data_IF_390054955125
#
_entry.id   IF_390054955125
#
_cell.length_a   1.000
_cell.length_b   1.000
_cell.length_c   1.000
_cell.angle_alpha   90.00
_cell.angle_beta   90.00
_cell.angle_gamma   90.00
#
_symmetry.space_group_name_H-M   'P 1'
#
loop_
_entity.id
_entity.type
_entity.pdbx_description
1 polymer ?
#
# COMPACT_ATOMS: atom_id res chain seq x y z
N UNK A 1 -2.90 22.61 -10.93
CA UNK A 1 -1.08 22.29 -10.57
C UNK A 1 -1.02 20.60 -10.79
N UNK A 2 -0.61 19.93 -11.87
CA UNK A 2 -0.61 18.60 -11.71
C UNK A 2 0.64 18.20 -11.00
N UNK A 3 1.17 18.17 -10.53
CA UNK A 3 2.49 17.60 -9.90
C UNK A 3 2.35 16.75 -8.76
N UNK A 4 1.34 15.64 -8.39
CA UNK A 4 1.46 14.38 -7.35
C UNK A 4 2.13 13.01 -8.33
N UNK A 5 2.30 13.04 -9.35
CA UNK A 5 2.90 11.49 -9.63
C UNK A 5 4.28 11.21 -9.92
N UNK A 6 5.07 12.15 -9.82
CA UNK A 6 6.22 11.89 -10.25
C UNK A 6 6.96 11.84 -8.53
N UNK A 7 6.71 12.37 -7.16
CA UNK A 7 7.06 11.96 -6.01
C UNK A 7 6.32 10.71 -5.21
N UNK A 8 4.87 11.01 -5.46
CA UNK A 8 4.23 9.36 -5.37
C UNK A 8 4.83 8.15 -5.59
N UNK A 9 5.25 7.96 -6.79
CA UNK A 9 5.97 7.10 -7.39
C UNK A 9 7.61 7.35 -6.82
N UNK A 10 8.22 7.42 -6.99
CA UNK A 10 9.73 7.74 -6.00
C UNK A 10 9.04 6.84 -4.55
N UNK A 11 8.51 7.71 -3.87
CA UNK A 11 8.20 6.75 -2.50
C UNK A 11 7.82 5.47 -3.19
N UNK A 12 6.70 5.46 -3.81
CA UNK A 12 6.24 3.88 -3.51
C UNK A 12 7.13 2.78 -3.93
N UNK A 13 8.25 3.04 -5.02
CA UNK A 13 9.57 2.45 -5.57
C UNK A 13 10.26 2.55 -4.07
N UNK A 14 10.87 3.17 -3.05
CA UNK A 14 11.34 3.30 -2.11
C UNK A 14 11.05 2.29 -0.85
N UNK A 15 9.06 2.34 -0.96
CA UNK A 15 8.66 1.68 -0.19
C UNK A 15 8.49 -0.26 -0.65
N UNK A 16 8.36 -0.23 -2.30
CA UNK A 16 8.80 -1.95 -2.82
C UNK A 16 10.27 -2.22 -2.64
N UNK A 17 11.02 -1.24 -2.66
CA UNK A 17 12.09 -1.10 -2.28
C UNK A 17 12.73 -2.27 -0.90
N UNK A 18 11.97 -1.42 0.05
CA UNK A 18 12.36 -1.77 1.62
C UNK A 18 11.43 -3.08 1.86
N UNK A 19 10.19 -3.42 1.30
CA UNK A 19 9.69 -4.32 1.17
C UNK A 19 10.16 -6.19 0.43
N UNK A 20 11.22 -5.75 -0.76
CA UNK A 20 11.22 -6.76 -0.67
C UNK A 20 10.29 -7.25 -2.23
N UNK A 21 8.97 -6.07 -2.42
CA UNK A 21 7.34 -7.23 -2.52
C UNK A 21 7.44 -5.88 -3.36
N UNK A 22 6.40 -6.02 -4.68
CA UNK A 22 5.99 -4.62 -5.95
C UNK A 22 4.59 -4.29 -4.97
N UNK A 23 3.87 -3.94 -5.62
CA UNK A 23 2.52 -3.28 -5.18
C UNK A 23 1.45 -4.85 -5.26
N UNK A 24 1.59 -5.36 -6.21
CA UNK A 24 1.08 -6.28 -6.46
C UNK A 24 1.17 -7.85 -5.57
N UNK A 25 2.37 -7.99 -4.92
CA UNK A 25 2.39 -8.67 -4.27
C UNK A 25 1.78 -8.56 -2.66
N UNK A 26 1.53 -7.32 -2.10
CA UNK A 26 1.24 -6.80 -0.76
C UNK A 26 -0.23 -7.14 -1.20
N UNK A 27 -0.52 -6.29 -2.26
CA UNK A 27 -2.21 -6.43 -2.93
C UNK A 27 -2.44 -7.78 -2.37
N UNK A 28 -1.95 -8.74 -2.92
CA UNK A 28 -2.49 -10.37 -2.99
C UNK A 28 -2.08 -10.72 -1.13
N UNK A 29 -0.97 -10.24 -0.60
CA UNK A 29 -1.10 -11.00 0.44
C UNK A 29 -2.29 -10.20 1.49
N UNK A 30 -2.63 -8.99 1.38
CA UNK A 30 -3.81 -8.11 1.81
C UNK A 30 -5.27 -9.13 1.59
N UNK A 31 -5.22 -9.14 0.58
CA UNK A 31 -6.10 -10.28 0.21
C UNK A 31 -6.55 -11.79 0.89
N UNK A 32 -5.25 -12.10 0.88
CA UNK A 32 -5.12 -13.67 1.69
C UNK A 32 -4.88 -13.21 2.84
N UNK A 33 -5.28 -12.54 3.62
CA UNK A 33 -5.34 -12.05 4.80
C UNK A 33 -7.17 -12.37 5.40
N UNK A 34 -7.86 -11.67 4.33
CA UNK A 34 -9.64 -11.06 4.36
C UNK A 34 -9.33 -10.10 5.11
N UNK A 35 -8.51 -8.87 5.32
CA UNK A 35 -8.81 -7.92 6.00
C UNK A 35 -9.03 -6.75 4.81
N UNK A 36 -10.14 -6.18 5.23
CA UNK A 36 -11.43 -5.25 4.47
C UNK A 36 -11.12 -3.61 5.29
N UNK A 37 -10.33 -3.60 6.24
CA UNK A 37 -10.39 -2.29 6.93
C UNK A 37 -9.34 -1.90 6.72
N UNK A 38 -8.73 -0.45 5.89
CA UNK A 38 -7.85 -0.32 5.98
C UNK A 38 -7.30 0.35 7.01
N UNK A 39 -7.15 0.11 7.99
CA UNK A 39 -6.56 0.06 9.38
C UNK A 39 -5.92 -1.01 10.02
N UNK A 40 -7.15 -1.82 9.46
CA UNK A 40 -6.16 -3.73 10.35
C UNK A 40 -5.50 -3.40 9.19
N UNK A 41 -5.43 -3.26 7.76
CA UNK A 41 -4.17 -3.55 6.78
C UNK A 41 -3.10 -3.18 6.74
N UNK A 42 -3.22 -1.48 7.21
CA UNK A 42 -2.12 -0.87 7.88
C UNK A 42 -1.07 -1.31 9.00
N UNK A 43 -1.93 -1.27 10.22
CA UNK A 43 -1.43 -2.08 11.17
C UNK A 43 -1.06 -3.32 11.43
N UNK A 44 -1.36 -4.38 10.12
CA UNK A 44 -0.43 -5.53 9.72
C UNK A 44 0.89 -5.28 8.97
N UNK A 45 0.74 -4.14 8.31
CA UNK A 45 1.96 -4.14 7.62
C UNK A 45 2.95 -3.23 8.36
N UNK A 46 2.77 -2.14 9.39
CA UNK A 46 3.62 -1.77 10.22
C UNK A 46 4.01 -2.79 11.02
N UNK A 47 3.30 -4.00 11.87
CA UNK A 47 4.15 -4.64 12.70
C UNK A 47 4.78 -5.97 11.77
N UNK A 48 4.27 -6.45 10.70
CA UNK A 48 4.89 -7.80 9.93
C UNK A 48 6.02 -6.86 8.74
N UNK A 49 5.79 -5.88 8.31
CA UNK A 49 7.20 -6.16 7.83
C UNK A 49 7.61 -4.14 7.93
N UNK A 50 7.17 -3.67 9.45
CA UNK A 50 8.53 -2.92 10.01
C UNK A 50 8.11 -1.16 9.36
N UNK A 51 7.43 -1.04 8.39
CA UNK A 51 7.04 0.22 7.83
C UNK A 51 6.70 1.16 8.58
N UNK A 52 6.90 2.29 8.39
CA UNK A 52 6.54 3.64 8.81
C UNK A 52 4.92 3.86 8.78
N UNK A 53 4.25 4.29 9.88
CA UNK A 53 2.91 4.87 9.65
C UNK A 53 2.28 5.40 8.18
N UNK A 54 3.29 6.28 7.84
CA UNK A 54 3.36 6.94 6.47
C UNK A 54 3.27 6.11 5.75
N UNK A 55 4.58 5.62 5.21
CA UNK A 55 4.35 4.13 4.32
C UNK A 55 3.33 3.42 4.43
N UNK A 56 2.41 2.88 5.21
CA UNK A 56 1.80 2.24 5.47
C UNK A 56 0.28 2.93 4.82
N UNK A 57 0.11 3.72 5.33
CA UNK A 57 -0.93 4.41 4.84
C UNK A 57 -0.93 4.68 3.53
N UNK A 58 -0.15 5.26 3.05
CA UNK A 58 -0.09 5.28 1.42
C UNK A 58 -0.17 3.99 1.11
N UNK A 59 0.24 2.84 0.72
CA UNK A 59 0.38 1.90 0.43
C UNK A 59 -1.06 1.09 0.64
N UNK A 60 -1.77 1.57 1.74
CA UNK A 60 -3.29 1.52 2.23
C UNK A 60 -3.95 1.97 1.53
N UNK A 61 -4.23 3.48 1.18
CA UNK A 61 -4.98 4.21 -0.08
C UNK A 61 -4.78 4.08 -1.36
N UNK A 62 -3.41 3.90 -1.85
CA UNK A 62 -3.70 2.85 -2.99
C UNK A 62 -4.38 2.11 -3.63
N UNK A 63 -3.91 0.86 -2.46
CA UNK A 63 -4.35 -0.42 -2.89
C UNK A 63 -6.43 -0.07 -2.63
N UNK A 64 -6.81 0.19 -1.82
CA UNK A 64 -8.23 0.54 -1.89
C UNK A 64 -8.81 1.12 -2.71
N UNK A 65 -7.77 2.19 -3.22
CA UNK A 65 -8.20 3.00 -4.64
C UNK A 65 -8.23 2.06 -5.94
N UNK A 66 -7.38 1.20 -5.65
CA UNK A 66 -7.17 0.05 -7.06
C UNK A 66 -8.29 -0.83 -7.00
N UNK A 67 -8.88 -0.97 -5.68
CA UNK A 67 -9.79 -1.99 -5.27
C UNK A 67 -10.91 -1.50 -6.03
N UNK A 68 -11.36 -0.08 -5.35
CA UNK A 68 -12.38 0.88 -5.77
C UNK A 68 -12.21 0.92 -7.19
N UNK A 69 -11.51 1.04 -7.96
CA UNK A 69 -11.64 1.02 -9.29
C UNK A 69 -11.95 -0.17 -10.18
N UNK A 70 -11.55 -1.46 -9.50
CA UNK A 70 -11.82 -2.53 -10.06
C UNK A 70 -12.88 -2.77 -9.98
N UNK A 71 -14.00 -2.52 -9.24
CA UNK A 71 -15.23 -2.67 -8.60
C UNK A 71 -16.62 -1.93 -9.47
N UNK A 72 -15.96 -0.91 -10.91
CA UNK A 72 -16.90 -0.03 -11.54
C UNK A 72 -16.85 -0.14 -12.84
#
# INVERSE_FOLDING_TARGET
MNVPDRTNQTQLESIQAQLGMSLSDVADIVKRTGLTRQNDVRWMLEREYGIKYEDARMLVAILFESHLQAAN
#
